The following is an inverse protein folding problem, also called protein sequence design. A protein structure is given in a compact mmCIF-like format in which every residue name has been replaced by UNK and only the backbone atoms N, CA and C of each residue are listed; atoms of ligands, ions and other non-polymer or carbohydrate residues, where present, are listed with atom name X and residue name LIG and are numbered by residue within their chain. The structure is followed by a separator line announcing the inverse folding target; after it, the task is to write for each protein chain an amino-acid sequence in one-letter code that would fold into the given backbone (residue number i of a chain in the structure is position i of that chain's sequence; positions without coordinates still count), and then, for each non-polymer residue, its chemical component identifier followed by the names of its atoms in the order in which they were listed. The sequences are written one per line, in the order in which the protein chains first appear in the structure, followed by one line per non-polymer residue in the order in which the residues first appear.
data_IF_246503109950
#
_entry.id   IF_246503109950
#
_cell.length_a   1.000
_cell.length_b   1.000
_cell.length_c   1.000
_cell.angle_alpha   90.00
_cell.angle_beta   90.00
_cell.angle_gamma   90.00
#
_symmetry.space_group_name_H-M   'P 1'
#
loop_
_entity.id
_entity.type
_entity.pdbx_description
1 polymer ?
#
# COMPACT_ATOMS: atom_id res chain seq x y z
N UNK A 1 36.68 -40.76 2.03
CA UNK A 1 37.38 -39.20 3.07
C UNK A 1 37.14 -38.12 2.11
N UNK A 2 37.49 -38.29 0.80
CA UNK A 2 37.96 -36.76 0.36
C UNK A 2 36.73 -35.87 0.43
N UNK A 3 35.48 -36.58 -0.14
CA UNK A 3 34.39 -36.29 -0.80
C UNK A 3 33.65 -35.10 0.79
N UNK A 4 33.73 -35.53 2.17
CA UNK A 4 33.34 -34.68 2.80
C UNK A 4 34.27 -33.35 3.15
N UNK A 5 35.03 -32.91 2.39
CA UNK A 5 35.21 -31.57 2.35
C UNK A 5 35.04 -30.59 0.87
N UNK A 6 33.51 -31.41 0.40
CA UNK A 6 32.52 -30.66 -0.54
C UNK A 6 32.29 -29.60 -0.18
N UNK A 7 31.41 -29.22 1.41
CA UNK A 7 30.62 -28.49 1.80
C UNK A 7 30.47 -28.12 2.79
N UNK A 8 29.85 -27.21 3.05
CA UNK A 8 30.07 -26.39 4.31
C UNK A 8 29.97 -26.98 5.71
N UNK A 9 30.92 -26.82 7.18
CA UNK A 9 30.24 -27.31 8.45
C UNK A 9 28.82 -27.69 8.89
N UNK A 10 28.06 -26.84 8.13
CA UNK A 10 26.43 -27.01 8.63
C UNK A 10 25.91 -28.29 7.81
N UNK A 11 26.22 -28.10 6.42
CA UNK A 11 25.88 -29.71 5.70
C UNK A 11 26.70 -31.11 6.48
N UNK A 12 27.81 -30.94 6.96
CA UNK A 12 28.20 -32.44 7.48
C UNK A 12 27.62 -32.36 9.12
N UNK A 13 27.11 -31.56 9.49
CA UNK A 13 26.57 -31.84 11.15
C UNK A 13 25.07 -32.02 10.65
N UNK A 14 24.64 -31.91 9.85
CA UNK A 14 23.10 -32.06 8.82
C UNK A 14 23.47 -33.50 8.72
N UNK A 15 24.15 -33.85 7.78
CA UNK A 15 25.05 -35.46 7.50
C UNK A 15 25.01 -36.07 8.72
N UNK A 16 25.62 -35.64 9.88
CA UNK A 16 25.59 -36.69 11.29
C UNK A 16 24.05 -36.65 11.84
N UNK A 17 23.67 -35.69 11.93
CA UNK A 17 21.66 -35.56 12.48
C UNK A 17 21.39 -36.73 11.67
N UNK A 18 21.41 -36.99 10.18
CA UNK A 18 20.64 -37.99 9.58
C UNK A 18 21.02 -39.28 9.58
N UNK A 19 22.30 -39.56 10.18
CA UNK A 19 23.21 -40.86 10.69
C UNK A 19 22.80 -40.71 12.05
N UNK A 20 21.98 -40.31 12.50
CA UNK A 20 21.89 -40.25 14.25
C UNK A 20 22.93 -40.45 15.12
N UNK A 21 24.11 -39.54 14.71
CA UNK A 21 25.25 -39.14 15.14
C UNK A 21 25.08 -38.14 15.77
N UNK A 22 25.31 -37.71 16.96
CA UNK A 22 25.02 -36.48 18.24
C UNK A 22 26.16 -35.79 17.99
N UNK A 23 26.56 -34.96 16.40
CA UNK A 23 27.63 -33.93 16.64
C UNK A 23 26.87 -32.41 16.82
N UNK A 24 27.63 -31.83 17.46
CA UNK A 24 27.41 -30.32 18.08
C UNK A 24 27.82 -29.52 17.51
N UNK A 25 27.18 -28.44 17.30
CA UNK A 25 28.10 -27.37 16.46
C UNK A 25 29.36 -26.62 17.36
N UNK A 26 30.00 -26.89 18.31
CA UNK A 26 30.85 -26.59 18.81
C UNK A 26 31.87 -27.79 18.28
N UNK A 27 32.00 -28.89 17.86
CA UNK A 27 33.02 -29.64 17.36
C UNK A 27 33.63 -29.20 16.08
N UNK A 28 35.13 -29.51 15.80
CA UNK A 28 35.76 -29.20 15.04
C UNK A 28 35.49 -30.03 13.64
N UNK A 29 35.28 -29.71 12.67
CA UNK A 29 34.82 -30.07 10.91
C UNK A 29 36.23 -31.61 11.43
N UNK A 30 37.08 -31.51 11.36
CA UNK A 30 37.62 -32.88 11.74
C UNK A 30 37.36 -33.91 13.19
N UNK A 31 36.63 -33.12 14.00
CA UNK A 31 36.01 -34.30 14.83
C UNK A 31 35.00 -34.79 14.81
N UNK A 32 34.25 -34.27 13.70
CA UNK A 32 32.83 -34.28 13.01
C UNK A 32 33.46 -35.54 11.78
N UNK A 33 34.26 -35.31 11.30
CA UNK A 33 34.36 -36.43 9.90
C UNK A 33 35.00 -37.42 10.23
N UNK A 34 35.40 -37.74 11.69
CA UNK A 34 36.52 -38.85 12.40
C UNK A 34 34.92 -40.01 12.66
N UNK A 35 34.26 -39.12 13.75
CA UNK A 35 32.39 -39.45 14.21
C UNK A 35 31.64 -40.09 12.94
N UNK A 36 31.78 -39.54 11.85
CA UNK A 36 31.01 -40.33 10.83
C UNK A 36 31.58 -41.28 10.19
N UNK A 37 33.33 -41.25 10.32
CA UNK A 37 33.48 -42.45 9.45
C UNK A 37 33.94 -43.63 10.10
N UNK A 38 34.00 -43.30 12.15
CA UNK A 38 33.89 -44.32 12.62
C UNK A 38 32.75 -44.50 13.39
N UNK A 39 31.19 -44.85 12.88
CA UNK A 39 30.26 -44.60 13.17
C UNK A 39 29.76 -46.65 12.48
N UNK A 40 29.09 -47.29 13.43
CA UNK A 40 28.63 -48.49 13.42
C UNK A 40 27.57 -48.59 12.25
N UNK A 41 28.42 -48.67 10.76
CA UNK A 41 27.31 -49.03 9.35
C UNK A 41 27.68 -48.23 8.76
N UNK A 42 29.01 -47.44 8.89
CA UNK A 42 29.34 -46.33 7.84
C UNK A 42 29.61 -47.33 6.59
N UNK A 43 28.35 -46.98 5.47
CA UNK A 43 28.37 -47.14 3.94
C UNK A 43 29.07 -46.62 3.29
N UNK A 44 30.43 -46.15 2.59
CA UNK A 44 30.54 -44.98 2.34
C UNK A 44 29.82 -44.24 0.95
N UNK A 45 29.45 -45.10 -0.13
CA UNK A 45 28.65 -44.74 -1.01
C UNK A 45 27.23 -44.10 -1.12
N UNK A 46 26.64 -44.54 0.07
CA UNK A 46 25.56 -44.27 1.13
C UNK A 46 25.75 -43.01 1.43
N UNK A 47 26.41 -42.88 2.39
CA UNK A 47 26.95 -41.40 3.42
C UNK A 47 27.41 -40.10 2.13
N UNK A 48 28.40 -41.04 0.97
CA UNK A 48 28.57 -40.13 0.05
C UNK A 48 27.41 -39.42 -1.13
N UNK A 49 26.34 -40.08 -1.00
CA UNK A 49 25.02 -40.07 -1.86
C UNK A 49 24.09 -38.93 -0.80
N UNK A 50 24.06 -39.05 0.42
CA UNK A 50 23.56 -38.30 1.12
C UNK A 50 23.86 -36.98 1.24
N UNK A 51 25.82 -36.61 1.65
CA UNK A 51 25.92 -36.19 1.84
C UNK A 51 25.74 -35.01 0.63
N UNK A 52 25.84 -35.18 -0.76
CA UNK A 52 25.98 -34.99 -1.82
C UNK A 52 24.50 -34.17 -2.17
N UNK A 53 23.30 -35.05 -1.56
CA UNK A 53 21.71 -34.83 -1.51
C UNK A 53 21.63 -33.25 -0.59
N UNK A 54 22.71 -33.36 0.65
CA UNK A 54 22.59 -32.34 1.74
C UNK A 54 22.92 -31.04 1.18
N UNK A 55 24.07 -30.92 0.34
CA UNK A 55 24.67 -30.05 -0.29
C UNK A 55 23.59 -29.22 -1.65
N UNK A 56 23.26 -30.48 -2.63
CA UNK A 56 22.69 -29.77 -3.28
C UNK A 56 20.95 -29.24 -2.90
N UNK A 57 20.83 -29.61 -1.98
CA UNK A 57 18.68 -29.14 -0.81
C UNK A 57 19.75 -27.91 -0.40
N UNK A 58 20.74 -27.65 0.33
CA UNK A 58 21.30 -26.34 0.77
C UNK A 58 21.27 -25.32 -0.52
N UNK A 59 22.26 -25.59 -1.25
CA UNK A 59 22.08 -24.75 -2.85
C UNK A 59 21.27 -24.64 -3.31
N UNK A 60 19.89 -25.57 -3.93
CA UNK A 60 18.46 -25.12 -3.95
C UNK A 60 18.03 -24.21 -3.13
N UNK A 61 17.68 -24.20 -2.01
CA UNK A 61 17.03 -23.50 -0.74
C UNK A 61 17.74 -22.28 -1.12
N UNK A 62 19.13 -21.76 -1.06
CA UNK A 62 20.12 -20.70 -1.34
C UNK A 62 19.18 -19.86 -2.63
N UNK A 63 19.32 -20.65 -3.91
CA UNK A 63 18.92 -20.06 -4.87
C UNK A 63 17.65 -19.70 -4.97
N UNK A 64 16.41 -20.43 -3.97
CA UNK A 64 14.96 -20.08 -3.96
C UNK A 64 14.88 -18.93 -3.22
N UNK A 65 15.99 -18.58 -2.03
CA UNK A 65 15.51 -16.80 -1.27
C UNK A 65 16.25 -15.99 -1.85
N UNK A 66 17.21 -16.51 -3.10
CA UNK A 66 17.75 -15.25 -3.83
C UNK A 66 16.48 -14.84 -5.17
N UNK A 67 15.76 -16.37 -5.24
CA UNK A 67 14.81 -15.62 -6.35
C UNK A 67 13.63 -14.93 -5.80
N UNK A 68 13.80 -15.54 -4.89
CA UNK A 68 12.13 -14.41 -3.70
C UNK A 68 12.36 -13.27 -3.41
N UNK A 69 13.70 -13.22 -3.27
CA UNK A 69 14.26 -11.41 -2.41
C UNK A 69 14.34 -10.69 -3.95
N UNK A 70 14.79 -11.17 -4.93
CA UNK A 70 14.54 -10.43 -6.34
C UNK A 70 12.78 -10.44 -6.93
N UNK A 71 12.29 -10.99 -6.69
CA UNK A 71 10.70 -10.86 -7.11
C UNK A 71 10.41 -9.94 -6.04
N UNK A 72 10.48 -9.99 -4.95
CA UNK A 72 10.02 -8.79 -3.89
C UNK A 72 10.83 -7.49 -3.99
N UNK A 73 11.97 -7.81 -4.39
CA UNK A 73 12.40 -5.97 -5.05
C UNK A 73 12.12 -5.54 -5.92
N UNK A 74 11.50 -6.14 -7.02
CA UNK A 74 10.89 -5.92 -8.34
C UNK A 74 9.67 -5.49 -8.46
N UNK A 75 8.80 -6.26 -7.42
CA UNK A 75 7.38 -5.50 -6.87
C UNK A 75 7.43 -4.35 -6.09
N UNK A 76 8.55 -3.94 -5.42
CA UNK A 76 8.63 -2.72 -4.66
C UNK A 76 9.64 -1.77 -5.65
N UNK A 77 10.03 -1.87 -6.89
CA UNK A 77 10.11 -1.04 -7.93
C UNK A 77 8.82 -0.93 -8.85
N UNK A 78 8.08 -1.57 -9.13
CA UNK A 78 6.70 -2.02 -9.71
C UNK A 78 5.97 -0.64 -8.84
N UNK A 79 5.83 -1.14 -7.97
CA UNK A 79 4.96 0.13 -7.31
C UNK A 79 5.60 1.58 -6.79
N UNK A 80 6.73 1.63 -6.81
CA UNK A 80 7.23 3.15 -6.54
C UNK A 80 7.43 4.14 -8.01
N UNK A 81 7.37 2.76 -8.92
CA UNK A 81 7.33 3.75 -10.72
C UNK A 81 5.53 4.02 -11.07
N UNK A 82 4.45 3.04 -10.30
CA UNK A 82 2.63 3.30 -10.13
C UNK A 82 3.07 4.68 -9.22
N UNK A 83 3.94 4.60 -8.03
CA UNK A 83 3.65 6.05 -7.81
C UNK A 83 4.01 6.95 -8.18
N UNK A 84 5.18 7.24 -8.88
CA UNK A 84 5.88 8.28 -9.70
C UNK A 84 5.01 8.34 -10.91
N UNK A 85 4.41 7.61 -11.83
CA UNK A 85 3.46 7.93 -12.66
C UNK A 85 2.40 8.60 -12.15
N UNK A 86 1.22 8.42 -11.39
CA UNK A 86 0.82 8.97 -10.64
C UNK A 86 0.69 10.28 -9.94
N UNK A 87 1.99 10.72 -9.39
CA UNK A 87 2.59 11.91 -8.96
C UNK A 87 2.94 12.58 -10.84
N UNK A 88 3.17 12.25 -11.73
CA UNK A 88 3.48 12.51 -12.49
C UNK A 88 1.82 13.07 -13.34
N UNK A 89 1.18 12.70 -13.41
CA UNK A 89 -0.18 12.66 -13.87
C UNK A 89 -0.72 13.89 -12.65
N UNK A 90 -0.73 13.67 -12.03
CA UNK A 90 -1.30 14.72 -10.99
C UNK A 90 -0.78 16.52 -11.16
N UNK A 91 1.16 16.56 -11.58
CA UNK A 91 1.77 17.64 -11.77
C UNK A 91 1.10 18.14 -13.34
N UNK A 92 0.98 17.16 -13.98
CA UNK A 92 0.22 17.40 -15.73
C UNK A 92 -0.92 17.70 -15.69
N UNK A 93 -1.67 17.63 -14.57
CA UNK A 93 -3.33 17.95 -14.59
C UNK A 93 -3.26 19.71 -13.77
N UNK A 94 -2.21 19.74 -12.79
CA UNK A 94 -1.91 21.32 -12.56
C UNK A 94 -1.88 21.72 -13.40
N UNK A 95 -0.70 21.48 -14.41
CA UNK A 95 -0.23 22.39 -15.00
C UNK A 95 -0.87 22.55 -16.41
N UNK A 96 -2.07 21.74 -16.30
CA UNK A 96 -3.23 22.04 -17.79
C UNK A 96 -4.10 23.62 -17.35
N UNK A 97 -4.56 23.32 -15.35
CA UNK A 97 -5.28 23.86 -14.80
C UNK A 97 -4.95 25.61 -14.84
N UNK A 98 -3.53 25.40 -14.47
CA UNK A 98 -2.61 27.11 -14.32
C UNK A 98 -2.51 27.84 -15.43
N UNK A 99 -2.99 27.28 -16.78
CA UNK A 99 -2.81 27.64 -18.26
C UNK A 99 -4.47 28.21 -18.41
N UNK A 100 -5.31 27.26 -17.65
CA UNK A 100 -6.95 27.81 -17.86
C UNK A 100 -7.14 29.01 -17.27
N UNK A 101 -6.24 29.51 -16.14
CA UNK A 101 -6.60 30.50 -15.14
C UNK A 101 -6.09 32.05 -15.17
N UNK A 102 -5.57 32.47 -16.24
CA UNK A 102 -4.84 33.47 -16.91
C UNK A 102 -6.39 34.54 -17.50
N UNK A 103 -7.43 34.05 -17.91
CA UNK A 103 -8.56 34.87 -17.79
C UNK A 103 -9.26 35.02 -16.95
N UNK A 104 -9.63 35.81 -16.83
CA UNK A 104 -10.42 36.27 -15.32
C UNK A 104 -10.38 36.10 -14.21
N UNK A 105 -9.74 37.57 -13.51
CA UNK A 105 -10.48 37.58 -12.35
C UNK A 105 -10.07 39.36 -12.06
N UNK A 106 -10.73 40.61 -12.36
CA UNK A 106 -11.16 41.87 -11.92
C UNK A 106 -12.71 41.56 -11.14
N UNK A 107 -12.88 41.47 -9.85
CA UNK A 107 -13.63 42.70 -9.18
C UNK A 107 -14.40 41.67 -7.95
N UNK A 108 -13.60 42.71 -6.76
CA UNK A 108 -14.55 43.01 -5.20
C UNK A 108 -15.34 42.16 -4.55
N UNK A 109 -14.51 42.13 -3.12
CA UNK A 109 -15.10 42.37 -2.08
C UNK A 109 -16.44 42.10 -1.55
N UNK A 110 -16.10 41.37 -0.07
CA UNK A 110 -16.78 41.88 1.17
C UNK A 110 -16.77 40.96 2.11
N UNK A 111 -16.58 40.94 3.94
CA UNK A 111 -17.13 40.58 4.71
C UNK A 111 -17.45 39.85 5.25
N UNK A 112 -17.40 38.35 5.97
CA UNK A 112 -17.13 38.05 7.20
C UNK A 112 -16.77 36.80 8.13
N UNK A 113 -16.65 37.20 9.23
CA UNK A 113 -15.02 36.85 10.19
C UNK A 113 -16.17 35.77 10.73
N UNK A 114 -15.60 34.98 10.69
CA UNK A 114 -15.42 33.35 11.20
C UNK A 114 -14.27 32.58 11.43
N UNK A 115 -14.10 31.86 12.39
CA UNK A 115 -12.70 30.63 12.64
C UNK A 115 -12.44 30.08 11.55
N UNK A 116 -11.59 30.42 10.57
CA UNK A 116 -11.07 29.49 9.26
C UNK A 116 -10.69 30.00 8.84
N UNK A 117 -9.44 29.80 9.56
CA UNK A 117 -7.43 30.15 9.42
C UNK A 117 -6.98 29.16 8.70
N UNK A 118 -7.75 27.94 8.32
CA UNK A 118 -7.17 26.32 8.12
C UNK A 118 -7.89 26.10 6.46
N UNK A 119 -8.44 26.76 6.53
CA UNK A 119 -9.48 26.38 5.27
C UNK A 119 -9.17 27.03 3.82
N UNK A 120 -8.83 27.97 3.66
CA UNK A 120 -7.94 29.08 2.70
C UNK A 120 -6.73 28.59 2.26
N UNK A 121 -6.12 27.61 2.77
CA UNK A 121 -4.42 26.98 2.31
C UNK A 121 -5.44 25.51 1.33
N UNK A 122 -6.27 24.73 1.88
CA UNK A 122 -6.58 23.62 1.44
C UNK A 122 -7.36 23.84 -0.56
N UNK A 123 -8.36 24.63 -0.09
CA UNK A 123 -9.46 24.97 -1.20
C UNK A 123 -8.74 25.43 -2.45
N UNK A 124 -7.33 25.77 -2.01
CA UNK A 124 -6.01 26.78 -3.46
C UNK A 124 -5.17 26.14 -3.65
N UNK A 125 -5.25 24.86 -2.82
CA UNK A 125 -4.26 23.46 -3.24
C UNK A 125 -4.81 22.81 -3.97
N UNK A 126 -5.79 22.49 -3.83
CA UNK A 126 -7.27 21.17 -4.58
C UNK A 126 -8.12 21.76 -5.32
N UNK A 127 -8.11 21.32 -6.45
CA UNK A 127 -9.22 21.59 -7.43
C UNK A 127 -10.98 21.15 -6.58
N UNK A 128 -11.60 21.91 -7.33
CA UNK A 128 -12.71 21.62 -7.42
C UNK A 128 -13.56 20.20 -7.47
N UNK A 129 -14.29 19.36 -6.53
CA UNK A 129 -14.35 18.18 -7.46
C UNK A 129 -15.97 18.29 -7.98
N UNK A 130 -16.00 17.80 -9.51
CA UNK A 130 -17.01 18.20 -10.18
C UNK A 130 -17.37 16.26 -10.29
N UNK A 131 -18.72 16.18 -9.58
CA UNK A 131 -19.09 15.05 -9.22
C UNK A 131 -19.71 13.94 -11.17
N UNK A 132 -19.42 14.60 -11.55
CA UNK A 132 -19.91 14.36 -12.94
C UNK A 132 -18.72 13.54 -14.08
N UNK A 133 -17.70 14.21 -13.78
CA UNK A 133 -16.14 14.36 -14.81
C UNK A 133 -15.10 13.73 -13.77
N UNK A 134 -15.43 14.11 -12.60
CA UNK A 134 -13.98 13.36 -11.89
C UNK A 134 -14.03 12.52 -10.69
N UNK A 135 -13.08 11.55 -10.91
CA UNK A 135 -13.33 10.11 -10.07
C UNK A 135 -12.88 10.53 -8.62
N UNK A 136 -14.15 10.47 -7.62
CA UNK A 136 -13.80 10.25 -6.32
C UNK A 136 -12.69 9.95 -5.91
N UNK A 137 -12.61 8.71 -6.11
CA UNK A 137 -11.22 8.06 -5.86
C UNK A 137 -9.57 8.25 -5.87
N UNK A 138 -9.65 9.01 -6.87
CA UNK A 138 -8.78 10.03 -7.22
C UNK A 138 -8.91 11.31 -6.43
N UNK A 139 -10.07 12.25 -6.43
CA UNK A 139 -9.97 13.12 -5.47
C UNK A 139 -9.65 13.04 -4.21
N UNK A 140 -10.12 11.93 -3.54
CA UNK A 140 -9.97 11.24 -2.25
C UNK A 140 -8.58 11.43 -1.68
N UNK A 141 -7.87 10.82 -2.61
CA UNK A 141 -6.67 10.49 -2.13
C UNK A 141 -5.66 11.92 -2.96
N UNK A 142 -5.99 13.39 -3.33
CA UNK A 142 -4.93 14.05 -3.35
C UNK A 142 -5.55 14.82 -2.37
N UNK A 143 -6.72 14.78 -1.60
CA UNK A 143 -6.85 15.36 -0.63
C UNK A 143 -5.96 14.43 0.51
N UNK A 144 -5.91 13.55 0.80
CA UNK A 144 -5.46 13.05 2.13
C UNK A 144 -3.70 13.37 1.68
N UNK A 145 -3.49 13.42 0.48
CA UNK A 145 -1.71 13.99 0.48
C UNK A 145 -1.61 15.47 0.67
N UNK A 146 -2.21 16.24 0.56
CA UNK A 146 -2.40 17.52 0.89
C UNK A 146 -2.86 17.89 2.22
N UNK A 147 -3.18 17.04 2.59
CA UNK A 147 -3.95 17.01 4.52
C UNK A 147 -2.92 16.67 4.85
N UNK A 148 -2.22 15.47 4.66
CA UNK A 148 -0.69 15.39 5.04
C UNK A 148 0.10 16.10 5.49
N UNK A 149 0.48 16.85 4.07
CA UNK A 149 1.31 17.95 4.02
C UNK A 149 0.86 19.30 4.35
N UNK A 150 -0.06 19.72 4.74
CA UNK A 150 -0.20 20.96 5.63
C UNK A 150 -0.62 20.01 7.37
N UNK A 151 -0.06 19.15 7.57
CA UNK A 151 0.31 18.56 8.75
C UNK A 151 -1.38 18.83 9.58
N UNK A 152 -2.43 18.21 9.03
CA UNK A 152 -3.84 18.52 9.77
C UNK A 152 -3.96 17.20 10.51
N UNK A 153 -4.71 17.09 11.91
CA UNK A 153 -4.84 16.29 12.37
C UNK A 153 -5.53 15.48 11.88
N UNK A 154 -6.02 14.26 12.00
CA UNK A 154 -7.47 13.40 10.82
C UNK A 154 -8.38 13.17 11.92
N UNK A 155 -8.67 14.20 12.85
CA UNK A 155 -10.39 14.46 13.28
C UNK A 155 -10.24 15.59 12.83
N UNK A 156 -9.91 16.19 12.00
CA UNK A 156 -10.04 17.30 11.06
C UNK A 156 -10.32 17.08 9.70
N UNK A 157 -9.90 15.97 8.89
CA UNK A 157 -9.84 15.47 7.68
C UNK A 157 -11.74 15.90 7.09
N UNK A 158 -12.44 15.34 8.15
CA UNK A 158 -13.90 15.39 7.91
C UNK A 158 -14.00 17.22 7.53
N UNK A 159 -14.08 18.05 8.42
CA UNK A 159 -14.85 19.18 8.41
C UNK A 159 -13.51 19.77 6.92
N UNK A 160 -12.43 19.41 6.93
CA UNK A 160 -11.68 20.29 5.69
C UNK A 160 -12.46 19.34 4.62
N UNK A 161 -12.44 18.01 4.29
CA UNK A 161 -13.45 17.32 3.22
C UNK A 161 -15.08 18.03 2.65
N UNK A 162 -15.69 17.88 3.81
CA UNK A 162 -16.87 18.94 3.68
C UNK A 162 -16.95 20.34 3.21
N UNK A 163 -15.49 21.35 3.37
CA UNK A 163 -15.65 22.29 2.51
C UNK A 163 -15.01 22.25 1.44
N UNK A 164 -14.40 21.28 1.05
CA UNK A 164 -13.93 20.91 -0.71
C UNK A 164 -15.33 20.16 -1.31
N UNK A 165 -16.15 19.12 -1.18
CA UNK A 165 -17.21 18.83 -1.92
C UNK A 165 -18.57 19.70 -1.65
N UNK A 166 -18.84 19.35 -3.47
CA UNK A 166 -20.22 19.80 -3.51
C UNK A 166 -21.38 19.69 -2.71
N UNK A 167 -22.33 20.57 -1.90
CA UNK A 167 -23.38 20.87 -1.36
C UNK A 167 -24.04 18.85 -1.36
N UNK A 168 -24.14 18.63 -2.67
CA UNK A 168 -25.16 17.56 -3.01
C UNK A 168 -24.77 16.02 -2.11
N UNK A 169 -23.34 15.89 -1.98
CA UNK A 169 -22.64 14.86 -0.78
C UNK A 169 -21.98 15.20 0.15
N UNK A 170 -21.95 16.70 0.57
CA UNK A 170 -22.05 17.00 1.84
C UNK A 170 -23.43 16.36 3.01
N UNK A 171 -24.67 17.00 2.08
CA UNK A 171 -25.89 16.48 2.25
C UNK A 171 -25.57 14.90 2.27
N UNK A 172 -25.45 14.64 1.64
CA UNK A 172 -25.40 12.38 1.84
C UNK A 172 -24.80 11.97 2.72
N UNK A 173 -23.36 12.59 3.19
CA UNK A 173 -22.40 12.53 4.01
C UNK A 173 -23.72 12.98 5.68
N UNK A 174 -24.09 14.45 5.63
CA UNK A 174 -24.88 14.51 6.62
C UNK A 174 -26.46 13.44 6.87
N UNK A 175 -26.49 12.84 6.61
CA UNK A 175 -27.25 11.70 6.80
C UNK A 175 -27.15 10.43 7.87
N UNK A 176 -25.73 10.54 7.58
CA UNK A 176 -25.01 9.27 9.03
C UNK A 176 -24.82 9.51 9.52
N UNK A 177 -25.11 9.43 11.13
CA UNK A 177 -25.33 9.27 12.14
C UNK A 177 -23.51 10.33 12.63
N UNK A 178 -23.61 11.11 13.77
CA UNK A 178 -22.79 12.04 13.54
C UNK A 178 -20.83 10.79 14.24
N UNK A 179 -21.21 10.14 14.69
CA UNK A 179 -20.10 9.06 15.12
C UNK A 179 -19.34 8.84 14.08
N UNK A 180 -20.13 8.42 12.94
CA UNK A 180 -19.92 8.35 11.29
C UNK A 180 -19.15 8.88 10.79
N UNK A 181 -19.88 9.99 10.42
CA UNK A 181 -20.04 11.09 10.04
C UNK A 181 -18.27 11.96 9.89
N UNK A 182 -17.77 11.72 11.69
CA UNK A 182 -16.79 12.14 12.01
C UNK A 182 -15.68 11.20 11.81
N UNK A 183 -15.79 9.82 11.04
CA UNK A 183 -14.99 9.45 10.80
C UNK A 183 -14.51 9.39 9.33
N UNK A 184 -13.36 9.86 9.34
CA UNK A 184 -13.04 9.74 7.96
C UNK A 184 -12.65 8.06 7.05
N UNK A 185 -12.55 7.32 7.92
CA UNK A 185 -12.41 5.95 7.25
C UNK A 185 -13.44 5.73 6.84
N UNK A 186 -14.57 6.06 7.58
CA UNK A 186 -15.67 5.47 7.35
C UNK A 186 -16.65 6.07 5.99
N UNK A 187 -16.36 7.71 6.26
CA UNK A 187 -16.85 8.74 4.92
C UNK A 187 -15.87 8.55 3.73
N UNK A 188 -14.58 7.86 3.75
CA UNK A 188 -13.95 7.40 2.37
C UNK A 188 -14.55 6.25 1.60
N UNK A 189 -14.92 5.46 2.50
CA UNK A 189 -15.77 3.88 2.48
C UNK A 189 -17.07 4.29 1.77
N UNK A 190 -17.76 5.40 2.41
CA UNK A 190 -19.24 5.35 2.11
C UNK A 190 -19.05 6.07 1.12
N UNK A 191 -18.54 7.02 0.25
CA UNK A 191 -18.08 7.83 -0.74
C UNK A 191 -17.61 7.08 -1.85
N UNK A 192 -16.75 5.92 -1.95
CA UNK A 192 -15.93 4.54 -2.98
C UNK A 192 -17.23 4.36 -2.87
N UNK A 193 -18.03 3.99 -2.38
CA UNK A 193 -19.27 2.64 -2.32
C UNK A 193 -20.19 3.39 -3.44
N UNK A 194 -20.08 4.74 -2.77
CA UNK A 194 -21.65 5.51 -3.78
C UNK A 194 -20.99 5.83 -5.71
N UNK A 195 -20.01 6.44 -5.62
CA UNK A 195 -19.11 6.73 -6.78
C UNK A 195 -18.78 5.22 -7.93
N UNK A 196 -18.65 4.43 -7.05
CA UNK A 196 -18.04 3.15 -7.81
C UNK A 196 -19.06 2.08 -8.27
N UNK A 197 -20.62 2.61 -7.75
CA UNK A 197 -22.00 1.61 -7.89
C UNK A 197 -22.82 2.69 -8.86
N UNK A 198 -21.97 3.54 -9.11
CA UNK A 198 -23.18 4.67 -10.09
C UNK A 198 -22.28 4.67 -11.57
N UNK A 199 -22.57 3.80 -12.04
CA UNK A 199 -22.25 4.08 -14.23
C UNK A 199 -23.32 4.87 -14.34
N UNK A 200 -23.62 6.16 -14.42
CA UNK A 200 -24.49 7.56 -15.07
C UNK A 200 -25.88 7.56 -14.07
N UNK A 201 -26.06 8.37 -13.43
CA UNK A 201 -27.19 8.77 -12.79
C UNK A 201 -27.80 9.54 -11.70
N UNK A 202 -26.92 10.72 -12.01
CA UNK A 202 -27.40 12.09 -10.84
C UNK A 202 -28.19 12.99 -12.20
N UNK A 203 -29.73 11.97 -12.79
CA UNK A 203 -30.54 12.91 -13.02
C UNK A 203 -32.00 12.08 -13.02
N UNK A 204 -31.63 11.58 -11.41
CA UNK A 204 -33.42 10.95 -10.93
C UNK A 204 -33.54 12.19 -10.04
N UNK A 205 -34.65 12.85 -10.84
CA UNK A 205 -35.70 14.23 -10.30
C UNK A 205 -36.09 13.84 -9.17
N UNK A 206 -35.19 14.94 -8.12
CA UNK A 206 -35.89 15.36 -6.80
C UNK A 206 -37.60 15.61 -7.54
N UNK A 207 -38.58 15.12 -8.02
CA UNK A 207 -39.87 15.77 -8.38
C UNK A 207 -40.94 16.16 -6.79
N UNK A 208 -41.19 17.37 -7.26
CA UNK A 208 -42.19 18.12 -6.19
C UNK A 208 -43.19 16.95 -5.94
N UNK A 209 -43.71 16.70 -5.00
CA UNK A 209 -44.94 15.38 -4.77
C UNK A 209 -45.81 16.98 -5.16
N UNK A 210 -46.85 16.76 -5.80
CA UNK A 210 -48.43 17.58 -5.82
C UNK A 210 -49.13 16.73 -4.99
N UNK A 211 -49.11 17.55 -3.55
CA UNK A 211 -50.62 17.20 -2.82
C UNK A 211 -51.24 18.72 -3.46
N UNK A 212 -52.61 17.58 -4.38
CA UNK A 212 -53.57 18.21 -5.06
C UNK A 212 -55.13 17.53 -3.72
N UNK A 213 -55.40 18.69 -3.22
CA UNK A 213 -57.33 18.35 -3.25
C UNK A 213 -57.55 18.03 -2.14
N UNK A 214 -58.31 18.81 -0.94
CA UNK A 214 -59.39 19.21 -0.79
C UNK A 214 -59.34 20.60 -0.09
#
# INVERSE_FOLDING_TARGET
MAFLGKGKKQDMLQLAEELGINATLNMTVPSIKIAITNSEGYEEEFVKNLYETIIANGKRLEELERAEKMRLEELVREQALKEKELQLKFDLERFKIESGFRVNDESNDSTNACSVTSNLNLKKLIPDFDPKQSDISLYLVIFERQAKRASIEKKEWVGQLLGLLPLEIVQFIAREPEEQAENYDYVKKLLLKRFKLSPGGLSAKICPTPEKIR
#
